data_IF_702668016671
#
_entry.id   IF_702668016671
#
_cell.length_a   1.000
_cell.length_b   1.000
_cell.length_c   1.000
_cell.angle_alpha   90.00
_cell.angle_beta   90.00
_cell.angle_gamma   90.00
#
_symmetry.space_group_name_H-M   'P 1'
#
loop_
_entity.id
_entity.type
_entity.pdbx_description
1 polymer ?
#
# COMPACT_ATOMS: atom_id res chain seq x y z
N UNK A 1 4.01 11.80 15.38
CA UNK A 1 5.16 12.27 14.86
C UNK A 1 6.30 10.90 15.07
N UNK A 2 7.45 10.91 14.63
CA UNK A 2 8.15 10.19 14.80
C UNK A 2 8.88 9.06 16.17
N UNK A 3 8.57 9.42 17.14
CA UNK A 3 8.18 8.73 18.28
C UNK A 3 7.20 8.32 18.64
N UNK A 4 5.90 8.51 18.00
CA UNK A 4 4.85 7.74 18.30
C UNK A 4 5.03 6.28 17.24
N UNK A 5 5.45 6.72 16.13
CA UNK A 5 5.59 5.69 15.08
C UNK A 5 7.14 4.44 15.33
N UNK A 6 7.95 5.13 16.12
CA UNK A 6 8.70 3.86 16.66
C UNK A 6 8.52 3.40 17.84
N UNK A 7 7.65 4.29 18.45
CA UNK A 7 7.01 3.55 20.13
C UNK A 7 5.84 2.50 20.13
N UNK A 8 4.99 2.94 19.10
CA UNK A 8 4.38 2.12 18.26
C UNK A 8 4.85 0.10 18.04
N UNK A 9 6.02 0.85 16.87
CA UNK A 9 6.61 -0.58 16.37
C UNK A 9 7.37 -1.57 18.05
N UNK A 10 7.85 -0.87 18.81
CA UNK A 10 8.59 -1.26 20.04
C UNK A 10 7.56 -1.63 20.74
N UNK A 11 6.63 -1.18 21.32
CA UNK A 11 5.60 -1.70 22.18
C UNK A 11 5.39 -2.92 21.55
N UNK A 12 4.69 -3.41 20.40
CA UNK A 12 4.79 -4.20 19.73
C UNK A 12 5.38 -5.40 19.82
N UNK A 13 6.73 -4.88 19.27
CA UNK A 13 7.72 -6.13 19.62
C UNK A 13 7.97 -6.69 21.37
N UNK A 14 8.40 -5.36 22.20
CA UNK A 14 7.64 -5.92 23.58
C UNK A 14 6.94 -6.62 24.03
N UNK A 15 5.58 -6.91 23.89
CA UNK A 15 4.46 -7.34 23.74
C UNK A 15 4.90 -8.63 22.88
N UNK A 16 5.41 -9.17 22.16
CA UNK A 16 5.59 -10.58 21.68
C UNK A 16 7.34 -10.53 21.13
N UNK A 17 7.33 -10.61 22.91
CA UNK A 17 9.31 -11.14 22.28
C UNK A 17 9.57 -12.28 21.48
N UNK A 18 8.61 -13.69 20.70
CA UNK A 18 8.47 -14.53 19.72
C UNK A 18 9.12 -14.02 18.44
N UNK A 19 8.75 -12.83 18.23
CA UNK A 19 9.31 -12.00 16.59
C UNK A 19 10.66 -11.71 16.84
N UNK A 20 11.24 -11.97 17.98
CA UNK A 20 12.63 -11.55 17.84
C UNK A 20 13.50 -12.16 17.33
N UNK A 21 13.23 -13.51 16.86
CA UNK A 21 13.46 -14.83 15.92
C UNK A 21 13.22 -15.18 14.78
N UNK A 22 12.50 -14.08 14.20
CA UNK A 22 11.82 -13.78 13.01
C UNK A 22 12.77 -13.75 11.73
N UNK A 23 12.75 -13.97 10.34
CA UNK A 23 13.56 -13.74 9.88
C UNK A 23 13.33 -12.53 8.65
N UNK A 24 11.76 -12.06 8.84
CA UNK A 24 11.58 -10.76 8.24
C UNK A 24 10.59 -10.46 9.12
N UNK A 25 10.82 -8.69 9.35
CA UNK A 25 9.55 -8.06 10.00
C UNK A 25 9.19 -6.94 9.19
N UNK A 26 7.16 -7.09 8.47
CA UNK A 26 6.77 -6.32 8.26
C UNK A 26 6.01 -5.68 8.90
N UNK A 27 6.61 -4.12 8.13
CA UNK A 27 6.13 -2.64 8.93
C UNK A 27 4.65 -2.04 7.58
N UNK A 28 4.12 -2.20 8.33
CA UNK A 28 2.54 -1.25 7.36
C UNK A 28 2.08 -0.07 7.66
N UNK A 29 2.67 1.27 6.91
CA UNK A 29 2.26 2.37 7.32
C UNK A 29 0.65 2.14 6.61
N UNK A 30 -0.56 2.25 6.73
CA UNK A 30 -1.82 1.69 6.50
C UNK A 30 -2.86 1.91 7.81
N UNK A 31 -3.94 2.04 7.10
CA UNK A 31 -5.00 2.03 8.23
C UNK A 31 -5.77 3.32 9.06
N UNK A 32 -4.19 3.59 9.89
CA UNK A 32 -4.42 4.43 10.50
C UNK A 32 -4.37 6.13 10.00
N UNK A 33 -5.32 6.33 8.54
CA UNK A 33 -4.37 7.62 8.05
C UNK A 33 -4.08 7.64 7.47
N UNK A 34 -3.65 9.03 6.23
CA UNK A 34 -2.90 8.77 4.97
C UNK A 34 -1.65 8.96 5.13
N UNK A 35 -0.45 8.24 4.75
CA UNK A 35 0.73 8.29 5.40
C UNK A 35 1.58 9.40 4.39
N UNK A 36 1.07 9.79 3.47
CA UNK A 36 1.55 10.62 2.48
C UNK A 36 1.37 12.31 3.13
N UNK A 37 1.02 12.60 4.10
CA UNK A 37 0.69 13.34 5.02
C UNK A 37 1.61 13.72 5.82
N UNK A 38 2.25 12.65 6.50
CA UNK A 38 3.08 12.55 7.16
C UNK A 38 4.64 12.25 6.63
N UNK A 39 5.45 13.51 6.97
CA UNK A 39 6.84 13.76 6.60
C UNK A 39 7.77 12.23 7.44
N UNK A 40 7.60 12.32 8.80
CA UNK A 40 8.21 11.47 10.01
C UNK A 40 7.94 9.85 9.50
N UNK A 41 7.10 9.64 8.29
CA UNK A 41 7.28 8.51 8.30
C UNK A 41 8.44 8.24 7.30
N UNK A 42 8.84 8.70 6.30
CA UNK A 42 10.17 8.96 5.48
C UNK A 42 11.15 9.05 6.43
N UNK A 43 11.05 9.80 7.51
CA UNK A 43 12.54 9.81 8.23
C UNK A 43 12.66 8.71 9.32
N UNK A 44 11.35 8.52 9.89
CA UNK A 44 11.00 6.89 10.68
C UNK A 44 12.32 6.25 9.65
N UNK A 45 11.59 6.18 8.66
CA UNK A 45 11.23 4.68 8.00
C UNK A 45 13.54 4.82 7.45
N UNK A 46 13.85 5.61 7.03
CA UNK A 46 15.36 5.96 6.88
C UNK A 46 16.35 5.51 7.92
N UNK A 47 15.96 5.79 9.13
CA UNK A 47 16.51 5.09 10.53
C UNK A 47 15.90 3.98 11.09
N UNK A 48 14.98 3.23 10.65
CA UNK A 48 14.10 2.14 11.18
C UNK A 48 15.21 0.89 11.40
N UNK A 49 15.85 0.50 10.74
CA UNK A 49 16.98 -0.23 10.88
C UNK A 49 17.55 0.10 12.03
N UNK A 50 18.45 0.78 12.43
CA UNK A 50 18.82 1.18 13.42
C UNK A 50 18.12 1.50 15.30
N UNK A 51 17.05 1.88 14.54
CA UNK A 51 16.07 1.85 16.07
C UNK A 51 15.74 0.80 16.26
N UNK A 52 14.98 -0.15 15.28
CA UNK A 52 14.99 -1.90 15.63
C UNK A 52 15.95 -2.55 15.92
N UNK A 53 17.09 -2.22 15.54
CA UNK A 53 18.49 -3.37 15.33
C UNK A 53 17.94 -4.22 17.17
N UNK A 54 18.00 -3.29 18.29
CA UNK A 54 18.21 -4.07 19.35
C UNK A 54 17.09 -4.63 20.02
N UNK A 55 15.98 -4.87 19.43
CA UNK A 55 15.13 -6.13 19.27
C UNK A 55 14.55 -6.70 18.21
N UNK A 56 15.20 -6.65 17.27
CA UNK A 56 15.39 -7.98 15.87
C UNK A 56 16.61 -8.06 15.40
N UNK A 57 17.49 -7.23 15.89
CA UNK A 57 18.79 -8.26 15.45
C UNK A 57 19.28 -8.01 14.01
N UNK A 58 19.69 -9.01 13.38
CA UNK A 58 19.56 -9.14 11.60
C UNK A 58 18.74 -9.06 10.89
N UNK A 59 17.24 -9.77 11.69
CA UNK A 59 16.29 -9.73 10.78
C UNK A 59 15.69 -8.51 9.42
N UNK A 60 15.38 -8.86 8.45
CA UNK A 60 14.82 -7.94 7.61
C UNK A 60 13.96 -7.57 7.85
N UNK A 61 13.93 -6.13 7.55
CA UNK A 61 12.69 -5.13 7.88
C UNK A 61 11.96 -4.77 6.29
N UNK A 62 10.75 -5.21 6.06
CA UNK A 62 10.07 -4.36 4.77
C UNK A 62 8.88 -3.68 5.63
N UNK A 63 9.22 -2.13 5.28
CA UNK A 63 8.18 -1.15 4.85
C UNK A 63 7.72 -1.05 4.10
N UNK A 64 6.39 -1.38 4.22
CA UNK A 64 5.06 -0.51 3.30
C UNK A 64 4.45 0.49 3.36
N UNK A 65 4.81 1.48 2.55
CA UNK A 65 3.47 2.97 2.81
C UNK A 65 2.47 2.25 1.93
N UNK A 66 1.46 2.41 2.01
CA UNK A 66 -0.04 2.33 1.32
C UNK A 66 -0.79 3.47 1.10
N UNK A 67 -1.39 3.79 0.04
CA UNK A 67 -1.60 4.75 -0.33
C UNK A 67 -2.71 5.30 -0.89
N UNK A 68 -3.95 6.14 -0.57
CA UNK A 68 -5.34 6.29 -2.04
C UNK A 68 -4.82 7.63 -2.49
N UNK A 69 -3.52 8.24 -2.66
CA UNK A 69 -3.28 9.32 -3.33
C UNK A 69 -3.96 10.09 -3.19
N UNK A 70 -3.62 11.06 -2.36
CA UNK A 70 -5.31 12.25 -2.20
C UNK A 70 -4.70 13.52 -2.86
N UNK A 71 -5.85 13.91 -3.41
CA UNK A 71 -5.91 15.22 -4.59
C UNK A 71 -5.46 16.11 -3.70
N UNK A 72 -5.46 16.17 -2.94
CA UNK A 72 -5.72 17.77 -2.38
C UNK A 72 -3.46 17.61 -1.10
N UNK A 73 -3.47 16.74 -1.22
CA UNK A 73 -1.72 16.75 -0.80
C UNK A 73 -0.80 17.39 -2.23
N UNK A 74 -0.55 18.88 -1.77
CA UNK A 74 0.64 19.38 -2.97
C UNK A 74 1.55 18.86 -2.40
N UNK A 75 2.25 18.06 -1.58
CA UNK A 75 3.86 17.68 -1.55
C UNK A 75 3.46 16.13 -1.99
N UNK A 76 2.64 15.73 -2.40
CA UNK A 76 2.27 14.22 -2.99
C UNK A 76 3.38 13.66 -3.77
N UNK A 77 3.77 14.25 -5.09
CA UNK A 77 4.65 13.44 -5.72
C UNK A 77 6.26 13.80 -5.28
N UNK A 78 6.82 14.67 -4.23
CA UNK A 78 7.47 14.59 -3.68
C UNK A 78 7.85 13.55 -2.39
N UNK A 79 6.67 13.41 -1.96
CA UNK A 79 6.63 12.07 -1.17
C UNK A 79 6.71 10.63 -1.45
N UNK A 80 6.08 9.87 -2.74
CA UNK A 80 6.49 9.56 -3.41
C UNK A 80 7.91 9.25 -4.11
N UNK A 81 8.25 10.50 -4.73
CA UNK A 81 9.63 10.42 -5.13
C UNK A 81 11.05 10.01 -3.70
N UNK A 82 10.87 10.20 -3.18
CA UNK A 82 11.37 10.55 -1.60
C UNK A 82 11.23 9.11 -1.28
N UNK A 83 9.77 8.22 -0.86
CA UNK A 83 9.97 7.06 -0.51
C UNK A 83 10.32 6.32 -2.04
N UNK A 84 10.14 5.99 -3.40
CA UNK A 84 11.14 5.47 -3.95
C UNK A 84 12.38 4.91 -3.67
N UNK A 85 13.22 6.49 -3.18
CA UNK A 85 14.41 6.78 -2.98
C UNK A 85 15.02 5.70 -1.84
N UNK A 86 14.02 5.93 -0.62
CA UNK A 86 13.87 4.90 0.40
C UNK A 86 13.97 3.28 -0.07
N UNK A 87 13.27 3.26 -0.75
CA UNK A 87 12.87 1.84 -1.44
C UNK A 87 14.20 1.70 -2.34
N UNK A 88 14.55 2.34 -3.48
CA UNK A 88 15.79 1.52 -4.08
C UNK A 88 17.05 1.24 -3.55
N UNK A 89 17.37 2.46 -2.38
CA UNK A 89 18.66 2.57 -1.98
C UNK A 89 18.67 2.04 -0.52
N UNK A 90 17.81 2.28 0.68
CA UNK A 90 18.11 2.22 2.11
C UNK A 90 17.44 0.47 1.68
N UNK A 91 16.68 0.57 1.10
CA UNK A 91 15.82 -0.79 1.47
C UNK A 91 16.58 -1.94 0.21
N UNK A 92 17.10 -1.55 -0.61
CA UNK A 92 17.53 -2.28 -1.83
C UNK A 92 16.46 -2.72 -2.60
N UNK A 93 15.73 -1.92 -2.47
CA UNK A 93 14.38 -2.72 -3.68
C UNK A 93 12.92 -3.30 -2.53
N UNK A 94 13.47 -3.72 -1.18
CA UNK A 94 12.43 -4.62 -0.59
C UNK A 94 11.61 -3.81 0.16
N UNK A 95 11.40 -2.41 0.70
CA UNK A 95 10.06 -2.25 0.34
C UNK A 95 9.30 -2.22 -0.11
N UNK A 96 7.76 -1.46 -0.21
CA UNK A 96 6.97 -1.83 -1.14
C UNK A 96 5.99 -0.34 -0.89
N UNK A 97 5.65 0.17 -2.07
CA UNK A 97 4.93 1.02 -2.62
C UNK A 97 3.45 0.69 -3.02
N UNK A 98 2.23 1.15 -2.26
CA UNK A 98 0.85 0.44 -2.41
C UNK A 98 0.51 1.68 -2.93
N UNK A 99 -0.75 1.52 -3.96
CA UNK A 99 -1.68 2.78 -4.29
C UNK A 99 -3.05 1.70 -3.86
N UNK A 100 -3.82 2.64 -3.34
CA UNK A 100 -5.09 2.12 -2.94
C UNK A 100 -6.14 2.35 -4.22
N UNK A 101 -6.51 1.41 -5.27
CA UNK A 101 -7.08 2.14 -6.59
C UNK A 101 -8.11 1.51 -6.23
N UNK A 102 -8.71 0.44 -5.95
CA UNK A 102 -10.03 -0.53 -5.67
C UNK A 102 -11.16 -0.30 -6.79
N UNK A 103 -10.83 0.62 -7.72
CA UNK A 103 -11.91 0.74 -9.23
C UNK A 103 -11.11 1.09 -9.82
N UNK A 104 -11.55 0.62 -11.50
CA UNK A 104 -11.20 0.98 -12.44
C UNK A 104 -12.30 2.69 -13.33
N UNK A 105 -12.63 2.80 -12.68
CA UNK A 105 -13.87 4.09 -12.91
C UNK A 105 -13.69 4.56 -12.02
N UNK A 106 -13.15 6.31 -12.51
CA UNK A 106 -13.22 7.27 -11.89
C UNK A 106 -14.29 7.83 -11.25
N UNK A 107 -15.36 7.50 -11.24
CA UNK A 107 -16.67 8.12 -10.47
C UNK A 107 -16.82 6.91 -9.04
N UNK A 108 -16.84 5.60 -9.27
CA UNK A 108 -16.66 4.72 -7.88
C UNK A 108 -15.48 5.82 -7.41
N UNK A 109 -14.35 5.75 -7.38
CA UNK A 109 -13.00 6.19 -6.86
C UNK A 109 -13.38 7.74 -5.99
N UNK A 110 -14.10 8.36 -6.94
CA UNK A 110 -14.51 9.91 -6.46
C UNK A 110 -15.36 9.65 -5.31
N UNK A 111 -16.70 8.63 -5.47
CA UNK A 111 -17.58 8.66 -4.39
C UNK A 111 -16.72 7.83 -3.11
N UNK A 112 -16.33 6.87 -3.27
CA UNK A 112 -15.53 5.95 -2.35
C UNK A 112 -14.45 6.85 -1.72
N UNK A 113 -14.11 8.00 -2.21
CA UNK A 113 -12.84 8.73 -1.13
C UNK A 113 -13.15 10.09 -1.50
N UNK A 114 -14.62 10.43 -1.00
CA UNK A 114 -15.57 11.50 -0.76
C UNK A 114 -14.77 12.82 -1.64
N UNK A 115 -14.61 12.09 -3.10
CA UNK A 115 -13.90 13.59 -3.68
C UNK A 115 -12.47 14.08 -3.34
N UNK A 116 -11.79 13.23 -2.74
CA UNK A 116 -10.16 13.59 -2.47
C UNK A 116 -9.61 12.52 -3.25
N UNK A 117 -9.41 11.93 -4.54
CA UNK A 117 -9.07 11.12 -5.02
C UNK A 117 -8.50 11.44 -6.68
N UNK A 118 -7.61 11.06 -7.02
CA UNK A 118 -6.83 11.55 -7.83
C UNK A 118 -7.58 10.14 -8.95
N UNK A 119 -7.58 10.78 -10.67
CA UNK A 119 -8.46 10.35 -11.92
C UNK A 119 -7.19 9.07 -11.85
N UNK A 120 -7.70 8.08 -12.29
CA UNK A 120 -7.04 6.86 -12.70
C UNK A 120 -5.84 7.50 -14.03
N UNK A 121 -5.87 8.26 -14.66
CA UNK A 121 -4.95 8.76 -15.67
C UNK A 121 -4.07 9.91 -14.75
N UNK A 122 -4.25 10.60 -13.87
CA UNK A 122 -3.69 11.02 -13.00
C UNK A 122 -2.62 10.61 -12.16
N UNK A 123 -3.05 9.24 -11.78
CA UNK A 123 -1.99 7.91 -11.21
C UNK A 123 -1.43 7.84 -11.82
N UNK A 124 -1.67 7.28 -12.99
CA UNK A 124 -0.65 6.48 -13.93
C UNK A 124 0.23 7.66 -14.31
N UNK A 125 0.14 9.01 -14.47
CA UNK A 125 0.98 10.16 -15.17
C UNK A 125 2.13 10.42 -13.64
N UNK A 126 1.70 10.28 -12.74
CA UNK A 126 2.19 9.74 -11.46
C UNK A 126 3.61 8.94 -11.53
N UNK A 127 2.52 7.88 -11.60
CA UNK A 127 3.83 7.11 -11.65
C UNK A 127 4.71 6.43 -13.25
N UNK A 128 4.20 6.71 -13.94
CA UNK A 128 5.62 7.38 -15.40
C UNK A 128 6.93 7.42 -14.88
N UNK A 129 6.21 9.12 -13.89
CA UNK A 129 7.47 9.86 -13.64
C UNK A 129 7.99 9.38 -12.40
N UNK A 130 7.52 8.06 -11.63
CA UNK A 130 8.42 7.96 -10.31
C UNK A 130 9.76 6.83 -11.13
N UNK A 131 10.54 7.32 -10.27
CA UNK A 131 11.64 5.85 -10.51
C UNK A 131 11.66 4.42 -10.73
N UNK A 132 12.12 4.14 -11.46
CA UNK A 132 11.93 2.74 -11.71
C UNK A 132 12.61 1.98 -10.48
N UNK A 133 11.20 0.94 -9.59
CA UNK A 133 11.43 0.13 -8.82
C UNK A 133 12.60 -0.53 -9.04
N UNK A 134 13.45 -0.61 -8.35
CA UNK A 134 14.01 -2.31 -7.35
C UNK A 134 13.77 -2.93 -6.84
N UNK A 135 13.89 -4.39 -7.29
CA UNK A 135 12.98 -5.23 -6.37
C UNK A 135 11.93 -5.43 -6.95
N UNK A 136 11.10 -5.47 -6.02
CA UNK A 136 9.56 -5.25 -6.22
C UNK A 136 8.93 -3.93 -6.83
N UNK A 137 7.94 -4.40 -7.53
CA UNK A 137 7.46 -3.53 -7.90
C UNK A 137 5.92 -2.52 -7.40
N UNK A 138 5.70 -1.68 -8.03
CA UNK A 138 4.73 -0.57 -7.38
C UNK A 138 3.44 -1.74 -7.42
N UNK A 139 2.49 -1.97 -6.12
CA UNK A 139 1.07 -2.41 -6.34
C UNK A 139 0.41 -1.44 -6.22
N UNK A 140 -0.79 -1.87 -7.34
CA UNK A 140 -1.84 -1.69 -7.60
C UNK A 140 -3.25 -2.50 -6.94
N UNK A 141 -3.03 -1.85 -5.54
CA UNK A 141 -4.45 -2.94 -5.10
C UNK A 141 -6.13 -2.32 -4.63
N UNK A 142 -6.29 -3.42 -5.58
CA UNK A 142 -7.92 -3.58 -5.20
C UNK A 142 -8.48 -4.11 -4.01
N UNK A 143 -9.40 -3.17 -2.94
CA UNK A 143 -10.13 -4.34 -1.84
C UNK A 143 -11.32 -4.50 -3.13
N UNK A 144 -11.48 -5.73 -3.43
CA UNK A 144 -12.79 -5.91 -4.28
C UNK A 144 -14.14 -5.93 -3.27
N UNK A 145 -14.70 -5.55 -3.58
CA UNK A 145 -16.32 -5.55 -3.37
C UNK A 145 -17.32 -4.90 -4.39
N UNK A 146 -16.86 -5.69 -5.40
CA UNK A 146 -18.28 -5.27 -6.67
C UNK A 146 -17.87 -4.04 -7.37
N UNK A 147 -16.71 -3.44 -7.11
CA UNK A 147 -16.27 -2.29 -7.92
C UNK A 147 -15.75 -2.83 -9.11
N UNK A 148 -15.73 -1.93 -10.01
CA UNK A 148 -14.90 -1.76 -11.37
C UNK A 148 -14.04 -2.36 -11.32
N UNK A 149 -13.55 -3.60 -12.35
CA UNK A 149 -11.59 -3.70 -12.60
C UNK A 149 -11.81 -4.29 -13.77
N UNK A 150 -11.18 -3.29 -14.90
CA UNK A 150 -11.11 -3.30 -16.11
C UNK A 150 -9.54 -3.52 -16.37
N UNK A 151 -9.05 -4.63 -16.95
CA UNK A 151 -8.06 -5.65 -17.53
C UNK A 151 -7.07 -4.37 -18.66
N UNK A 152 -8.20 -4.34 -19.16
CA UNK A 152 -7.57 -3.51 -20.59
C UNK A 152 -7.16 -1.89 -20.28
N UNK A 153 -8.34 -1.36 -19.50
CA UNK A 153 -7.95 -0.10 -19.33
C UNK A 153 -6.56 -0.02 -18.19
N UNK A 154 -6.14 -0.63 -17.08
CA UNK A 154 -4.94 -0.91 -16.41
C UNK A 154 -3.57 -0.79 -17.16
N UNK A 155 -3.96 -2.25 -18.10
CA UNK A 155 -2.94 -2.63 -18.92
C UNK A 155 -2.46 -1.35 -20.12
N UNK A 156 -3.34 -0.24 -20.37
CA UNK A 156 -3.32 0.80 -21.20
C UNK A 156 -2.47 1.58 -20.03
N UNK A 157 -3.13 1.79 -19.02
CA UNK A 157 -2.46 2.94 -18.29
C UNK A 157 -0.99 2.37 -17.26
N UNK A 158 -0.86 1.47 -17.20
CA UNK A 158 0.25 1.27 -16.00
C UNK A 158 1.28 0.11 -17.06
N UNK A 159 2.61 0.22 -16.91
CA UNK A 159 3.40 -0.48 -17.60
C UNK A 159 3.77 -2.17 -16.57
N UNK A 160 3.60 -3.00 -16.98
CA UNK A 160 3.40 -4.18 -16.00
C UNK A 160 5.24 -4.07 -15.60
N UNK A 161 6.04 -4.12 -16.08
CA UNK A 161 7.25 -4.19 -15.45
C UNK A 161 7.64 -3.21 -14.43
N UNK A 162 6.25 -2.17 -14.33
CA UNK A 162 6.84 -1.58 -13.31
C UNK A 162 5.67 -1.65 -11.74
N UNK A 163 4.49 -2.13 -12.70
CA UNK A 163 3.50 -2.33 -11.74
C UNK A 163 3.32 -3.31 -11.64
N UNK A 164 2.24 -4.02 -10.48
CA UNK A 164 1.42 -5.23 -10.17
C UNK A 164 0.33 -5.00 -9.55
N UNK A 165 -0.43 -5.63 -10.36
CA UNK A 165 -1.89 -5.74 -9.43
C UNK A 165 -2.41 -6.40 -7.93
N UNK A 166 -2.67 -6.57 -7.35
CA UNK A 166 -3.09 -6.94 -6.27
C UNK A 166 -4.74 -6.91 -5.55
N UNK A 167 -5.58 -8.49 -5.61
CA UNK A 167 -6.74 -8.28 -5.69
C UNK A 167 -6.80 -8.70 -4.43
N UNK A 168 -7.39 -8.17 -3.37
CA UNK A 168 -7.37 -8.26 -1.79
C UNK A 168 -9.00 -8.66 -1.51
N UNK A 169 -9.45 -9.65 -0.98
CA UNK A 169 -10.87 -9.93 -0.59
C UNK A 169 -11.45 -8.57 0.67
N UNK A 170 -12.66 -8.86 0.37
CA UNK A 170 -13.07 -7.51 0.88
C UNK A 170 -14.01 -8.33 2.53
N UNK A 171 -13.26 -8.31 3.78
CA UNK A 171 -13.78 -9.48 4.67
C UNK A 171 -15.60 -8.53 5.01
N UNK A 172 -16.32 -9.23 5.78
CA UNK A 172 -17.46 -8.90 5.94
C UNK A 172 -17.18 -8.51 7.52
N UNK A 173 -17.01 -7.16 7.39
CA UNK A 173 -17.25 -6.51 8.82
C UNK A 173 -17.83 -5.76 8.84
N UNK A 174 -18.50 -5.43 10.07
CA UNK A 174 -20.14 -5.15 10.65
C UNK A 174 -20.22 -3.45 9.89
N UNK A 175 -18.99 -2.77 9.91
CA UNK A 175 -19.02 -1.49 8.76
C UNK A 175 -19.15 -1.83 7.73
N UNK A 176 -18.96 -2.76 6.74
CA UNK A 176 -19.00 -2.89 5.47
C UNK A 176 -20.01 -4.02 5.36
N UNK A 177 -21.14 -4.21 6.15
CA UNK A 177 -22.56 -4.52 5.92
C UNK A 177 -23.41 -3.21 6.29
N UNK A 178 -22.95 -2.65 7.30
CA UNK A 178 -24.35 -1.55 7.52
C UNK A 178 -23.98 -0.16 6.12
N UNK A 179 -22.84 -0.44 5.41
CA UNK A 179 -22.75 0.44 4.13
C UNK A 179 -23.09 -0.17 3.04
N UNK A 180 -23.44 -1.28 3.24
CA UNK A 180 -24.08 -2.24 1.97
C UNK A 180 -23.22 -2.62 1.22
N UNK A 181 -21.82 -2.65 1.63
CA UNK A 181 -20.78 -2.94 0.48
C UNK A 181 -20.53 -4.68 0.41
N UNK A 182 -20.60 -4.73 -0.95
CA UNK A 182 -20.62 -6.40 -1.47
C UNK A 182 -19.29 -6.66 -0.80
N UNK A 183 -19.52 -8.25 -0.22
CA UNK A 183 -18.24 -8.94 0.82
C UNK A 183 -18.38 -9.86 0.08
N UNK A 184 -17.69 -10.85 -0.59
CA UNK A 184 -17.51 -11.78 -1.35
C UNK A 184 -17.23 -12.99 -0.26
N UNK A 185 -18.40 -13.53 0.29
CA UNK A 185 -18.44 -14.99 0.64
C UNK A 185 -17.46 -15.33 1.84
N UNK A 186 -17.06 -16.71 1.74
CA UNK A 186 -16.53 -17.64 2.37
C UNK A 186 -15.09 -17.79 2.10
N UNK A 187 -13.85 -17.33 2.27
CA UNK A 187 -12.85 -17.33 2.08
C UNK A 187 -11.88 -18.81 2.23
N UNK A 188 -12.82 -19.38 2.89
CA UNK A 188 -12.28 -21.11 3.34
C UNK A 188 -12.85 -21.98 1.95
N UNK A 189 -13.48 -21.50 1.39
CA UNK A 189 -14.05 -22.64 -0.24
C UNK A 189 -13.59 -22.36 -1.34
N UNK A 190 -13.14 -20.88 -1.50
CA UNK A 190 -12.80 -20.56 -2.73
C UNK A 190 -12.41 -19.66 -2.91
N UNK A 191 -11.37 -19.56 -3.99
CA UNK A 191 -10.90 -18.19 -4.82
C UNK A 191 -11.71 -17.06 -5.50
N UNK A 192 -12.61 -16.28 -5.10
CA UNK A 192 -13.51 -16.39 -6.40
C UNK A 192 -13.07 -14.87 -7.36
N UNK A 193 -11.76 -14.81 -7.27
CA UNK A 193 -11.08 -13.86 -8.05
C UNK A 193 -10.54 -14.43 -9.53
N UNK A 194 -10.54 -15.67 -9.84
CA UNK A 194 -9.91 -15.99 -10.78
C UNK A 194 -10.13 -15.76 -12.27
N UNK A 195 -11.44 -15.10 -12.32
CA UNK A 195 -12.13 -14.59 -13.80
C UNK A 195 -11.03 -13.49 -14.13
N UNK A 196 -11.13 -12.69 -12.42
CA UNK A 196 -10.35 -11.12 -13.16
C UNK A 196 -8.91 -11.00 -13.26
N UNK A 197 -8.10 -12.38 -12.75
CA UNK A 197 -6.84 -12.70 -12.38
C UNK A 197 -6.73 -13.56 -13.88
N UNK A 198 -7.45 -14.11 -14.17
CA UNK A 198 -7.42 -14.73 -15.77
C UNK A 198 -7.38 -13.39 -17.02
N UNK A 199 -8.15 -12.41 -16.83
CA UNK A 199 -8.41 -10.92 -17.58
C UNK A 199 -6.70 -10.19 -17.24
N UNK A 200 -6.46 -10.32 -16.69
CA UNK A 200 -5.13 -9.16 -16.10
C UNK A 200 -3.84 -9.86 -16.24
#
# INVERSE_FOLDING_TARGET
TYDDLKNQIITGLKLHPEIHSTKRLNVHYARMGEPTWNDEVLEFTRNMRKELYPYIGKSLIHPVVSTMLPKYNKNLVKYLNDWMEIKNYDFRGDAGLQFSINSTSDAEREEMFSGNSLSLSEISEIGKNLDFPKGRKITLNFAVAGYEVDAEKLRGLFNPDKFVVKLTPMHKTHTAIENGIETDGDYTTMYPYQHIEEEL
#
